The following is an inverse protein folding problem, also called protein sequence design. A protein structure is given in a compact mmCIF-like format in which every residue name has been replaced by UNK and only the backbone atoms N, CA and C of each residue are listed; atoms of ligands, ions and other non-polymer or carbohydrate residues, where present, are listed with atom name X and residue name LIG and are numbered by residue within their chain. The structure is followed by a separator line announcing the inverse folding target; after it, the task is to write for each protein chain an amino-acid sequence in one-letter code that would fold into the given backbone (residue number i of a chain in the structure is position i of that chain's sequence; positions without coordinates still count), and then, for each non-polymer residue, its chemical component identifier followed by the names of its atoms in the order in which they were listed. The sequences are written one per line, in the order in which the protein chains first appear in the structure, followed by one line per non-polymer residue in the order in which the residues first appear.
data_IF_393457306615
#
_entry.id   IF_393457306615
#
_cell.length_a   1.000
_cell.length_b   1.000
_cell.length_c   1.000
_cell.angle_alpha   90.00
_cell.angle_beta   90.00
_cell.angle_gamma   90.00
#
_symmetry.space_group_name_H-M   'P 1'
#
loop_
_entity.id
_entity.type
_entity.pdbx_description
1 polymer ?
#
# COMPACT_ATOMS: atom_id res chain seq x y z
N UNK A 1 -18.45 17.49 -14.52
CA UNK A 1 -18.19 16.21 -13.83
C UNK A 1 -17.17 15.59 -14.16
N UNK A 2 -16.22 15.13 -15.40
CA UNK A 2 -15.04 14.47 -14.71
C UNK A 2 -14.10 15.22 -14.75
N UNK A 3 -13.83 16.54 -14.95
CA UNK A 3 -12.68 17.51 -14.44
C UNK A 3 -12.86 17.66 -12.84
N UNK A 4 -14.38 18.03 -12.03
CA UNK A 4 -14.05 17.81 -10.71
C UNK A 4 -14.08 16.63 -10.05
N UNK A 5 -14.43 15.39 -10.80
CA UNK A 5 -13.93 14.26 -9.72
C UNK A 5 -12.41 13.82 -9.68
N UNK A 6 -11.93 14.23 -10.70
CA UNK A 6 -10.32 14.56 -10.46
C UNK A 6 -9.73 15.43 -9.69
N UNK A 7 -10.28 16.54 -9.80
CA UNK A 7 -10.16 17.43 -8.58
C UNK A 7 -10.11 16.68 -7.50
N UNK A 8 -11.29 16.16 -7.06
CA UNK A 8 -11.74 15.85 -5.78
C UNK A 8 -10.98 14.91 -5.27
N UNK A 9 -11.02 14.13 -6.47
CA UNK A 9 -9.66 12.99 -6.43
C UNK A 9 -8.30 13.34 -5.50
N UNK A 10 -7.96 14.41 -6.06
CA UNK A 10 -6.35 14.48 -5.91
C UNK A 10 -6.47 15.60 -4.51
N UNK A 11 -7.42 16.43 -4.20
CA UNK A 11 -8.03 16.99 -2.78
C UNK A 11 -7.60 15.91 -2.03
N UNK A 12 -8.42 14.55 -2.18
CA UNK A 12 -8.42 13.55 -1.31
C UNK A 12 -7.04 12.51 -0.78
N UNK A 13 -6.16 12.66 -2.16
CA UNK A 13 -4.91 12.03 -1.94
C UNK A 13 -4.08 12.99 -1.46
N UNK A 14 -3.63 14.48 -0.96
CA UNK A 14 -3.59 15.64 -0.71
C UNK A 14 -3.89 15.55 0.91
N UNK A 15 -4.91 15.58 1.36
CA UNK A 15 -5.60 15.45 2.63
C UNK A 15 -4.76 14.28 3.31
N UNK A 16 -4.51 12.96 2.65
CA UNK A 16 -3.97 11.68 3.01
C UNK A 16 -2.15 11.74 3.05
N UNK A 17 -1.64 12.46 2.25
CA UNK A 17 -0.10 12.29 1.96
C UNK A 17 0.29 13.82 2.91
N UNK A 18 -0.80 15.08 3.04
CA UNK A 18 -0.21 15.95 3.85
C UNK A 18 0.30 15.61 4.94
N UNK A 19 -0.50 15.18 6.09
CA UNK A 19 -0.07 14.73 7.45
C UNK A 19 1.29 13.42 7.36
N UNK A 20 1.38 13.13 6.50
CA UNK A 20 2.63 12.21 6.32
C UNK A 20 3.70 12.94 6.44
N UNK A 21 3.67 13.82 6.17
CA UNK A 21 4.91 15.03 6.24
C UNK A 21 5.36 15.66 7.02
N UNK A 22 4.00 15.75 7.62
CA UNK A 22 3.86 16.98 8.70
C UNK A 22 3.84 16.97 10.25
N UNK A 23 3.33 15.36 10.44
CA UNK A 23 3.30 15.00 11.54
C UNK A 23 4.39 13.98 11.64
N UNK A 24 5.81 14.19 11.36
CA UNK A 24 6.58 13.24 11.77
C UNK A 24 6.70 12.27 12.94
N UNK A 25 6.56 12.79 14.31
CA UNK A 25 7.05 12.83 15.55
C UNK A 25 5.79 11.37 16.50
N UNK A 26 4.68 10.99 15.29
CA UNK A 26 4.19 10.05 16.09
C UNK A 26 4.44 8.26 16.13
N UNK A 27 4.75 7.49 17.41
CA UNK A 27 4.85 6.84 17.70
C UNK A 27 4.26 5.01 16.81
N UNK A 28 4.95 5.36 15.72
CA UNK A 28 3.93 4.01 14.84
C UNK A 28 4.58 2.65 14.58
N UNK A 29 4.04 2.03 15.09
CA UNK A 29 4.88 0.73 14.70
C UNK A 29 4.00 -0.33 13.28
N UNK A 30 5.28 -0.46 12.63
CA UNK A 30 4.84 -1.20 11.21
C UNK A 30 4.86 -3.34 11.54
N UNK A 31 4.30 -3.28 10.24
CA UNK A 31 3.88 -4.76 10.18
C UNK A 31 5.18 -5.87 10.54
N UNK A 32 6.64 -4.92 10.18
CA UNK A 32 7.74 -5.35 10.15
C UNK A 32 8.48 -5.56 11.61
N UNK A 33 8.12 -4.30 12.13
CA UNK A 33 8.49 -3.91 13.48
C UNK A 33 8.56 -5.55 14.48
N UNK A 34 7.82 -6.28 14.35
CA UNK A 34 7.70 -7.68 14.88
C UNK A 34 9.06 -8.44 14.59
N UNK A 35 9.36 -8.57 13.32
CA UNK A 35 10.37 -8.92 12.67
C UNK A 35 12.24 -8.86 13.17
N UNK A 36 11.76 -7.12 13.23
CA UNK A 36 13.24 -6.68 13.69
C UNK A 36 13.54 -6.94 15.59
N UNK A 37 12.49 -6.40 15.96
CA UNK A 37 12.69 -7.04 17.93
C UNK A 37 13.25 -7.82 18.08
N UNK A 38 12.84 -9.04 17.11
CA UNK A 38 13.50 -11.03 17.15
C UNK A 38 15.12 -10.76 16.86
N UNK A 39 15.23 -10.10 15.91
CA UNK A 39 16.94 -10.25 15.09
C UNK A 39 17.41 -9.30 16.40
N UNK A 40 17.28 -7.98 16.86
CA UNK A 40 18.21 -6.96 17.87
C UNK A 40 18.57 -8.34 18.74
N UNK A 41 16.79 -9.16 19.47
CA UNK A 41 17.30 -9.99 20.62
C UNK A 41 18.52 -11.20 20.18
N UNK A 42 18.68 -11.79 19.10
CA UNK A 42 19.38 -12.89 18.35
C UNK A 42 20.79 -12.55 18.24
N UNK A 43 20.86 -10.88 17.48
CA UNK A 43 22.40 -11.29 17.76
C UNK A 43 22.17 -8.99 17.65
N UNK A 44 22.86 -8.57 18.68
CA UNK A 44 23.24 -7.27 18.85
C UNK A 44 23.93 -6.43 18.21
N UNK A 45 24.32 -7.16 16.66
CA UNK A 45 25.76 -6.19 16.52
C UNK A 45 24.87 -6.48 14.55
N UNK A 46 23.46 -6.44 14.25
CA UNK A 46 22.80 -6.85 13.45
C UNK A 46 22.55 -5.56 12.44
N UNK A 47 23.44 -4.89 11.19
CA UNK A 47 23.17 -3.89 10.51
C UNK A 47 22.21 -4.48 9.76
N UNK A 48 20.55 -3.72 9.60
CA UNK A 48 19.77 -3.60 8.33
C UNK A 48 20.77 -4.01 6.82
N UNK A 49 20.72 -4.47 6.38
CA UNK A 49 21.35 -4.74 5.04
C UNK A 49 20.57 -3.38 3.75
N UNK A 50 19.18 -3.63 4.14
CA UNK A 50 18.35 -2.28 3.10
C UNK A 50 17.54 -1.77 4.33
N UNK A 51 17.61 -0.06 4.18
CA UNK A 51 16.51 0.59 4.67
C UNK A 51 15.68 1.03 3.34
N UNK A 52 14.19 0.97 3.56
CA UNK A 52 13.33 1.01 2.72
C UNK A 52 13.48 2.53 2.53
N UNK A 53 13.16 2.97 0.98
CA UNK A 53 12.71 4.24 0.38
C UNK A 53 12.15 4.95 1.36
N UNK A 54 11.07 4.98 1.64
CA UNK A 54 10.16 5.29 2.37
C UNK A 54 10.57 5.75 3.89
N UNK A 55 11.44 5.03 4.13
CA UNK A 55 12.10 5.43 5.56
C UNK A 55 13.00 6.51 5.31
N UNK A 56 13.91 6.29 4.37
CA UNK A 56 14.79 7.56 4.02
C UNK A 56 13.84 9.03 3.60
N UNK A 57 12.95 8.75 3.21
CA UNK A 57 12.26 9.79 2.26
C UNK A 57 11.28 10.97 3.40
N UNK A 58 10.86 9.71 4.22
CA UNK A 58 10.37 10.32 5.25
C UNK A 58 11.16 11.04 6.74
N UNK A 59 12.46 10.40 6.83
CA UNK A 59 13.40 10.13 7.98
C UNK A 59 12.81 9.48 9.36
N UNK A 60 11.99 8.88 9.13
CA UNK A 60 11.45 8.09 9.68
C UNK A 60 10.85 6.28 9.41
N UNK A 61 10.08 5.40 9.99
CA UNK A 61 9.02 4.42 9.64
C UNK A 61 8.15 5.00 9.47
N UNK A 62 7.22 4.42 7.58
CA UNK A 62 6.37 4.29 7.90
C UNK A 62 4.85 4.48 8.74
N UNK A 63 3.78 4.93 8.74
CA UNK A 63 2.92 4.63 9.88
C UNK A 63 2.54 3.07 9.41
N UNK A 64 2.42 2.09 10.44
CA UNK A 64 1.82 1.06 9.84
C UNK A 64 0.10 0.66 9.67
N UNK A 65 -0.45 2.01 9.96
CA UNK A 65 -2.12 2.17 9.06
C UNK A 65 -1.55 2.39 7.85
N UNK A 66 -0.77 3.49 7.31
CA UNK A 66 -0.62 3.48 6.16
C UNK A 66 0.21 2.71 5.65
N UNK A 67 0.79 1.92 5.54
CA UNK A 67 1.25 0.73 5.26
C UNK A 67 0.70 -0.10 4.87
N UNK A 68 -0.81 -0.94 6.06
CA UNK A 68 -2.03 -1.19 5.72
C UNK A 68 -2.81 -0.86 4.86
N UNK A 69 -2.97 0.68 4.27
CA UNK A 69 -3.93 0.82 3.81
C UNK A 69 -3.11 1.01 1.89
N UNK A 70 -1.86 1.07 1.91
CA UNK A 70 -1.24 0.97 0.63
C UNK A 70 -1.43 -0.44 0.20
N UNK A 71 -1.26 -1.54 1.14
CA UNK A 71 -1.40 -2.71 0.67
C UNK A 71 -2.75 -3.50 0.27
N UNK A 72 -3.99 -2.63 0.95
CA UNK A 72 -5.10 -2.50 0.83
C UNK A 72 -5.74 -1.85 -0.31
N UNK A 73 -4.89 -1.24 -0.95
CA UNK A 73 -5.18 -0.37 -2.84
C UNK A 73 -4.62 -1.47 -3.42
N UNK A 74 -3.07 -1.60 -3.42
CA UNK A 74 -2.83 -2.58 -4.22
C UNK A 74 -3.30 -4.08 -4.34
N UNK A 75 -3.98 -4.67 -3.41
CA UNK A 75 -4.41 -5.73 -3.29
C UNK A 75 -6.17 -5.45 -4.25
N UNK A 76 -6.47 -4.58 -4.02
CA UNK A 76 -7.52 -4.00 -4.19
C UNK A 76 -7.46 -4.03 -6.29
N UNK A 77 -6.23 -3.40 -6.30
CA UNK A 77 -6.29 -3.20 -7.81
C UNK A 77 -5.89 -4.10 -8.47
N UNK A 78 -5.56 -4.99 -7.72
CA UNK A 78 -4.77 -6.94 -8.11
C UNK A 78 -5.99 -7.71 -8.18
N UNK A 79 -6.80 -7.88 -7.40
CA UNK A 79 -8.01 -8.60 -7.50
C UNK A 79 -9.47 -7.88 -8.52
N UNK A 80 -9.24 -6.84 -8.53
CA UNK A 80 -10.00 -5.96 -9.49
C UNK A 80 -9.52 -7.02 -10.85
N UNK A 81 -8.50 -6.75 -11.18
CA UNK A 81 -7.81 -7.37 -12.56
C UNK A 81 -8.38 -8.50 -12.66
N UNK A 82 -7.56 -9.45 -11.39
CA UNK A 82 -8.08 -10.65 -11.67
C UNK A 82 -9.68 -11.33 -11.85
N UNK A 83 -10.52 -10.15 -11.43
CA UNK A 83 -12.12 -10.45 -11.78
C UNK A 83 -12.57 -10.45 -12.93
N UNK A 84 -11.98 -8.90 -13.57
CA UNK A 84 -12.17 -8.67 -15.27
C UNK A 84 -11.69 -9.82 -15.64
N UNK A 85 -10.47 -10.14 -15.58
CA UNK A 85 -9.88 -11.25 -16.46
C UNK A 85 -10.79 -12.53 -16.49
N UNK A 86 -10.95 -13.15 -15.67
CA UNK A 86 -12.30 -13.99 -15.25
C UNK A 86 -13.37 -14.23 -15.70
N UNK A 87 -13.68 -12.67 -15.29
CA UNK A 87 -15.29 -12.46 -15.91
C UNK A 87 -15.67 -12.54 -17.70
N UNK A 88 -14.56 -12.12 -17.75
CA UNK A 88 -14.51 -12.18 -19.44
C UNK A 88 -13.88 -13.43 -20.19
N UNK A 89 -13.31 -14.35 -19.35
CA UNK A 89 -13.10 -15.50 -19.63
C UNK A 89 -14.33 -16.36 -19.43
N UNK A 90 -15.45 -16.38 -18.60
CA UNK A 90 -16.61 -16.38 -18.30
C UNK A 90 -17.76 -16.72 -19.26
N UNK A 91 -17.60 -15.16 -19.47
CA UNK A 91 -18.47 -14.71 -20.68
C UNK A 91 -17.71 -14.83 -22.01
N UNK A 92 -16.31 -15.02 -22.92
CA UNK A 92 -15.86 -16.07 -23.78
C UNK A 92 -16.86 -17.07 -24.11
N UNK A 93 -17.17 -18.39 -22.85
CA UNK A 93 -17.22 -19.09 -22.42
C UNK A 93 -18.78 -19.30 -23.24
N UNK A 94 -19.64 -18.62 -22.88
CA UNK A 94 -20.61 -18.04 -23.15
C UNK A 94 -21.14 -18.22 -24.75
N UNK A 95 -20.62 -17.27 -25.27
CA UNK A 95 -20.68 -16.91 -26.58
C UNK A 95 -20.36 -17.78 -27.54
N UNK A 96 -18.94 -18.73 -26.78
CA UNK A 96 -19.07 -20.15 -28.43
C UNK A 96 -19.81 -21.05 -28.36
N UNK A 97 -20.76 -20.91 -27.41
CA UNK A 97 -21.35 -22.58 -27.03
C UNK A 97 -22.94 -21.81 -27.61
N UNK A 98 -23.48 -21.14 -27.77
CA UNK A 98 -24.19 -20.19 -29.32
C UNK A 98 -23.99 -20.44 -30.54
N UNK A 99 -22.83 -21.16 -31.12
CA UNK A 99 -22.54 -21.30 -32.40
C UNK A 99 -22.03 -22.40 -32.54
#
# INVERSE_FOLDING_TARGET
MKKSVIVLILVIVLMAFIPLFALKDAEFGGSDDAGSQVVEEVDSGYEPWATPIFEQALGGELPGEVESLLFCIQTGIGVGIIAFVMGRFVERKKWTKDN
#
